data_IF_187148977303
#
_entry.id   IF_187148977303
#
_cell.length_a   1.000
_cell.length_b   1.000
_cell.length_c   1.000
_cell.angle_alpha   90.00
_cell.angle_beta   90.00
_cell.angle_gamma   90.00
#
_symmetry.space_group_name_H-M   'P 1'
#
loop_
_entity.id
_entity.type
_entity.pdbx_description
1 polymer ?
#
# COMPACT_ATOMS: atom_id res chain seq x y z
N UNK A 1 0.04 20.14 20.27
CA UNK A 1 0.38 20.30 19.23
C UNK A 1 0.24 19.34 18.06
N UNK A 2 -1.09 19.04 17.67
CA UNK A 2 -1.20 17.62 16.35
C UNK A 2 -1.10 17.97 15.50
N UNK A 3 -0.18 17.83 14.51
CA UNK A 3 0.69 18.08 12.93
C UNK A 3 -0.58 17.25 12.01
N UNK A 4 -1.22 18.53 11.23
CA UNK A 4 -1.92 17.93 10.22
C UNK A 4 -0.92 16.35 9.77
N UNK A 5 -1.83 15.79 9.38
CA UNK A 5 -0.98 14.65 8.63
C UNK A 5 -1.14 15.07 6.91
N UNK A 6 -0.29 15.59 5.91
CA UNK A 6 -0.70 15.61 4.95
C UNK A 6 -1.19 14.42 4.58
N UNK A 7 -2.41 15.22 3.99
CA UNK A 7 -3.48 14.15 3.17
C UNK A 7 -2.76 13.92 1.79
N UNK A 8 -2.68 12.60 1.80
CA UNK A 8 -2.60 12.26 0.00
C UNK A 8 -3.70 12.47 -0.91
N UNK A 9 -3.80 13.52 -1.19
CA UNK A 9 -5.62 13.66 -1.53
C UNK A 9 -5.49 13.62 -3.24
N UNK A 10 -4.85 12.44 -3.52
CA UNK A 10 -4.61 12.22 -4.98
C UNK A 10 -5.99 11.01 -5.10
N UNK A 11 -6.36 11.32 -5.52
CA UNK A 11 -7.88 10.41 -5.46
C UNK A 11 -7.39 9.04 -6.18
N UNK A 12 -7.51 7.95 -5.63
CA UNK A 12 -6.45 6.44 -6.57
C UNK A 12 -7.78 5.25 -6.77
N UNK A 13 -7.65 4.53 -7.30
CA UNK A 13 -8.38 3.24 -8.09
C UNK A 13 -7.68 2.07 -7.96
N UNK A 14 -8.91 1.15 -8.06
CA UNK A 14 -8.00 -0.30 -8.00
C UNK A 14 -6.98 0.22 -9.20
N UNK A 15 -7.17 0.62 -10.61
CA UNK A 15 -5.97 0.60 -11.32
C UNK A 15 -4.94 1.30 -11.16
N UNK A 16 -4.60 1.85 -9.92
CA UNK A 16 -3.56 2.44 -9.43
C UNK A 16 -2.94 1.57 -8.15
N UNK A 17 -2.11 0.21 -8.23
CA UNK A 17 -1.74 -0.62 -7.25
C UNK A 17 -1.44 -0.10 -6.83
N UNK A 18 0.31 0.68 -7.01
CA UNK A 18 1.51 1.20 -6.07
C UNK A 18 0.67 2.23 -5.19
N UNK A 19 -0.37 3.23 -5.84
CA UNK A 19 -1.08 4.21 -4.64
C UNK A 19 -1.68 3.57 -3.61
N UNK A 20 -2.31 2.36 -4.00
CA UNK A 20 -2.90 2.11 -2.89
C UNK A 20 -2.05 0.70 -1.78
N UNK A 21 -1.14 0.71 -2.51
CA UNK A 21 0.14 -0.06 -1.46
C UNK A 21 0.64 0.89 -0.56
N UNK A 22 1.32 2.17 -1.41
CA UNK A 22 1.68 3.37 -0.63
C UNK A 22 1.03 3.73 0.67
N UNK A 23 -0.94 4.06 0.44
CA UNK A 23 -1.39 4.33 1.41
C UNK A 23 -1.94 3.30 2.20
N UNK A 24 -1.68 1.99 1.79
CA UNK A 24 -1.85 0.85 3.31
C UNK A 24 -0.64 0.92 4.11
N UNK A 25 0.85 1.16 3.70
CA UNK A 25 1.62 1.30 4.36
C UNK A 25 1.92 2.68 5.02
N UNK A 26 1.28 3.82 4.37
CA UNK A 26 1.02 4.83 5.80
C UNK A 26 0.35 4.75 6.37
N UNK A 27 -0.99 3.94 6.52
CA UNK A 27 -2.06 3.88 7.22
C UNK A 27 -1.67 2.79 8.15
N UNK A 28 -1.45 1.47 8.27
CA UNK A 28 -1.13 0.40 8.34
C UNK A 28 0.37 -0.03 8.83
N UNK A 29 1.29 0.70 8.96
CA UNK A 29 2.93 0.41 8.84
C UNK A 29 2.94 -0.89 10.00
N UNK A 30 2.18 -1.38 10.85
CA UNK A 30 2.47 -2.28 11.76
C UNK A 30 1.47 -3.50 11.85
N UNK A 31 0.59 -3.63 10.76
CA UNK A 31 0.00 -5.01 9.92
C UNK A 31 0.60 -5.81 9.32
N UNK A 32 0.85 -7.51 10.07
CA UNK A 32 1.29 -8.23 9.29
C UNK A 32 0.81 -8.50 7.86
N UNK A 33 1.30 -8.24 7.06
CA UNK A 33 1.68 -8.72 5.40
C UNK A 33 1.34 -10.26 5.14
N UNK A 34 2.06 -10.63 5.65
CA UNK A 34 2.05 -12.07 5.78
C UNK A 34 0.60 -13.32 6.04
N UNK A 35 -0.35 -12.54 7.30
CA UNK A 35 -1.22 -12.85 7.47
C UNK A 35 -2.80 -12.40 7.23
N UNK A 36 -2.65 -11.39 6.27
CA UNK A 36 -3.36 -11.12 5.80
C UNK A 36 -4.55 -11.62 4.72
N UNK A 37 -5.60 -11.67 4.75
CA UNK A 37 -6.55 -12.47 3.87
C UNK A 37 -7.09 -11.29 2.46
N UNK A 38 -7.83 -11.96 1.59
CA UNK A 38 -8.12 -10.97 0.94
C UNK A 38 -9.18 -9.62 0.77
N UNK A 39 -10.12 -10.45 1.85
CA UNK A 39 -11.15 -9.75 2.59
C UNK A 39 -10.67 -8.67 3.52
N UNK A 40 -9.90 -9.24 4.12
CA UNK A 40 -9.47 -8.13 5.34
C UNK A 40 -8.10 -6.92 4.48
N UNK A 41 -8.06 -7.35 3.64
CA UNK A 41 -7.24 -5.99 2.29
C UNK A 41 -8.11 -5.43 1.97
N UNK A 42 -9.26 -5.56 1.38
CA UNK A 42 -10.26 -5.42 0.67
C UNK A 42 -10.77 -4.31 1.54
N UNK A 43 -11.17 -4.58 2.84
CA UNK A 43 -11.70 -3.82 3.69
C UNK A 43 -10.37 -2.73 4.48
N UNK A 44 -9.42 -3.10 4.15
CA UNK A 44 -8.42 -2.20 4.98
C UNK A 44 -8.40 -0.94 3.75
N UNK A 45 -8.47 -1.56 2.46
CA UNK A 45 -8.63 -0.54 1.07
C UNK A 45 -9.34 0.44 1.17
N UNK A 46 -10.63 -0.26 1.27
CA UNK A 46 -12.12 0.60 1.37
C UNK A 46 -11.89 2.02 2.41
N UNK A 47 -11.40 1.69 3.46
CA UNK A 47 -11.27 2.32 4.47
C UNK A 47 -10.18 3.39 4.18
N UNK A 48 -9.29 4.01 3.44
CA UNK A 48 -8.19 4.70 2.52
C UNK A 48 -8.78 5.68 2.55
N UNK A 49 -8.36 7.07 3.04
CA UNK A 49 -9.23 8.25 2.87
C UNK A 49 -8.27 8.81 1.09
N UNK A 50 -9.38 8.66 0.11
CA UNK A 50 -9.13 9.20 -1.38
C UNK A 50 -8.90 7.90 -2.09
N UNK A 51 -9.51 6.77 -1.52
CA UNK A 51 -9.59 5.78 -2.52
C UNK A 51 -10.89 5.65 -3.08
N UNK A 52 -11.30 5.47 -4.51
CA UNK A 52 -12.71 5.49 -5.26
C UNK A 52 -12.85 4.25 -4.96
N UNK A 53 -14.11 3.99 -4.49
CA UNK A 53 -14.51 2.28 -3.66
C UNK A 53 -15.52 2.40 -5.14
N UNK A 54 -15.42 2.98 -6.84
CA UNK A 54 -15.66 2.75 -8.14
C UNK A 54 -16.60 1.22 -8.19
N UNK A 55 -15.81 0.89 -9.43
CA UNK A 55 -15.62 -0.47 -9.67
C UNK A 55 -14.77 -1.42 -9.32
N UNK A 56 -15.31 -2.76 -8.51
CA UNK A 56 -14.48 -3.16 -7.83
C UNK A 56 -13.29 -3.69 -8.12
N UNK A 57 -12.70 -4.92 -7.32
CA UNK A 57 -11.12 -5.25 -8.29
C UNK A 57 -11.37 -5.58 -9.80
N UNK A 58 -10.42 -5.29 -10.86
CA UNK A 58 -10.37 -5.79 -11.89
C UNK A 58 -10.30 -7.08 -11.91
N UNK A 59 -9.58 -8.07 -11.20
CA UNK A 59 -8.92 -9.32 -11.13
C UNK A 59 -9.05 -9.70 -9.63
N UNK A 60 -9.65 -11.54 -9.35
CA UNK A 60 -9.20 -11.84 -7.71
C UNK A 60 -7.69 -11.72 -7.51
N UNK A 61 -6.61 -11.74 -8.34
CA UNK A 61 -5.46 -11.69 -8.03
C UNK A 61 -4.82 -10.04 -7.54
N UNK A 62 -5.66 -9.41 -7.72
CA UNK A 62 -5.05 -8.17 -7.43
C UNK A 62 -4.97 -7.92 -6.18
N UNK A 63 -5.13 -8.73 -5.36
CA UNK A 63 -4.99 -9.01 -3.83
C UNK A 63 -3.49 -9.76 -3.44
N UNK A 64 -3.46 -10.40 -4.06
CA UNK A 64 -2.12 -11.44 -4.15
C UNK A 64 -0.86 -10.14 -4.62
N UNK A 65 -0.85 -9.65 -6.33
CA UNK A 65 -0.25 -8.32 -6.22
C UNK A 65 -0.25 -7.53 -5.35
N UNK A 66 -1.12 -6.79 -4.96
CA UNK A 66 -0.52 -5.79 -3.75
C UNK A 66 -0.21 -6.05 -2.46
N UNK A 67 0.09 -7.59 -2.25
CA UNK A 67 0.40 -8.15 -1.12
C UNK A 67 1.97 -8.30 -1.75
N UNK A 68 2.60 -8.70 -2.45
CA UNK A 68 3.90 -8.92 -3.30
C UNK A 68 4.24 -7.51 -3.41
N UNK A 69 3.77 -6.75 -3.80
CA UNK A 69 4.49 -5.10 -3.90
C UNK A 69 4.24 -4.56 -2.83
N UNK A 70 3.32 -4.56 -1.69
CA UNK A 70 3.57 -4.54 0.30
C UNK A 70 5.47 -4.65 0.78
N UNK A 71 5.14 -6.46 0.23
CA UNK A 71 6.05 -6.76 1.07
C UNK A 71 7.43 -5.66 -0.11
N UNK A 72 7.87 -6.26 -1.00
CA UNK A 72 8.75 -5.33 -2.12
C UNK A 72 9.07 -4.15 -1.19
N UNK A 73 8.28 -3.16 -0.69
CA UNK A 73 8.40 -2.13 -0.80
C UNK A 73 9.00 -1.85 0.38
N UNK A 74 9.25 -2.84 1.52
CA UNK A 74 9.71 -2.94 2.54
C UNK A 74 11.32 -3.08 2.72
N UNK A 75 11.87 -3.91 1.75
CA UNK A 75 13.04 -4.03 1.22
C UNK A 75 13.80 -3.29 0.38
N UNK A 76 13.10 -2.41 -0.37
CA UNK A 76 13.33 -0.76 -1.46
C UNK A 76 14.32 -0.34 -0.26
N UNK A 77 13.65 -0.03 1.22
CA UNK A 77 14.81 0.63 1.58
C UNK A 77 16.11 0.72 2.18
N UNK A 78 16.65 -0.58 2.20
CA UNK A 78 17.49 -0.78 2.29
C UNK A 78 18.31 -1.64 1.13
N UNK A 79 19.63 -1.16 0.93
CA UNK A 79 20.27 -1.55 0.03
C UNK A 79 20.87 -1.08 -1.09
N UNK A 80 20.49 0.32 -1.61
CA UNK A 80 21.37 1.56 -2.46
C UNK A 80 22.47 1.40 -2.23
N UNK A 81 23.40 1.65 -1.38
CA UNK A 81 24.43 2.10 -0.84
C UNK A 81 25.20 1.19 -1.00
N UNK A 82 26.15 1.35 -2.72
CA UNK A 82 27.30 1.01 -3.34
C UNK A 82 28.32 1.33 -2.26
N UNK A 83 29.09 0.24 -1.70
CA UNK A 83 30.16 0.75 -1.12
C UNK A 83 31.00 1.35 -2.11
N UNK A 84 31.10 2.43 -2.20
CA UNK A 84 32.05 2.76 -3.05
C UNK A 84 33.92 3.15 -1.96
N UNK A 85 34.25 1.84 -1.93
CA UNK A 85 35.62 1.25 -1.62
C UNK A 85 36.71 1.95 -2.06
N UNK A 86 37.20 2.45 -2.24
CA UNK A 86 38.44 2.78 -2.09
C UNK A 86 39.00 2.44 -3.96
#
# INVERSE_FOLDING_TARGET
>A
MTRPIPHPASRFSWDNETAIVRALEAAYPRVSRFNLTPEKLEEMIRSLPGFMNGSGPPDDDIFNRLIIQWIDLDEDDDDGRWDAGA
#
